data_IF_473954793796
#
_entry.id   IF_473954793796
#
_cell.length_a   1.000
_cell.length_b   1.000
_cell.length_c   1.000
_cell.angle_alpha   90.00
_cell.angle_beta   90.00
_cell.angle_gamma   90.00
#
_symmetry.space_group_name_H-M   'P 1'
#
loop_
_entity.id
_entity.type
_entity.pdbx_description
1 polymer ?
#
# COMPACT_ATOMS: atom_id res chain seq x y z
N UNK A 1 32.10 -21.30 48.12
CA UNK A 1 32.92 -21.88 46.99
C UNK A 1 33.54 -20.87 45.47
N UNK A 2 34.02 -20.19 45.52
CA UNK A 2 36.28 -20.21 45.27
C UNK A 2 35.94 -21.11 44.41
N UNK A 3 36.64 -20.92 43.11
CA UNK A 3 37.75 -20.31 42.43
C UNK A 3 37.41 -19.89 40.67
N UNK A 4 38.00 -18.72 40.39
CA UNK A 4 38.94 -17.59 40.31
C UNK A 4 40.53 -18.73 39.32
N UNK A 5 40.91 -18.21 38.49
CA UNK A 5 41.52 -17.37 37.90
C UNK A 5 41.87 -17.45 36.23
N UNK A 6 42.28 -16.14 35.74
CA UNK A 6 43.42 -15.46 35.99
C UNK A 6 44.23 -16.34 34.32
N UNK A 7 44.55 -15.74 33.14
CA UNK A 7 45.23 -14.14 33.07
C UNK A 7 45.81 -14.05 32.02
N UNK A 8 46.40 -12.75 31.27
CA UNK A 8 47.66 -13.27 30.73
C UNK A 8 47.79 -11.68 29.74
N UNK A 9 48.52 -10.44 29.47
CA UNK A 9 48.62 -9.60 29.16
C UNK A 9 49.28 -9.71 27.89
N UNK A 10 49.62 -9.04 26.91
CA UNK A 10 50.46 -8.93 26.19
C UNK A 10 50.21 -7.28 24.91
N UNK A 11 50.84 -6.47 25.91
CA UNK A 11 51.93 -5.10 24.54
C UNK A 11 52.42 -5.20 23.53
N UNK A 12 52.43 -4.73 22.33
CA UNK A 12 53.71 -4.00 22.34
C UNK A 12 53.19 -3.40 20.76
N UNK A 13 53.01 -2.24 20.82
CA UNK A 13 54.06 -1.31 19.89
C UNK A 13 54.46 -1.46 18.95
N UNK A 14 54.34 -0.29 17.76
CA UNK A 14 54.86 -0.02 16.55
C UNK A 14 54.49 0.43 15.01
N UNK A 15 53.33 1.15 14.61
CA UNK A 15 54.48 2.97 13.78
C UNK A 15 54.39 2.81 12.32
N UNK A 16 53.85 3.80 11.44
CA UNK A 16 54.69 4.30 10.61
C UNK A 16 53.64 3.28 9.00
N UNK A 17 53.09 4.87 8.67
CA UNK A 17 52.86 5.29 7.57
C UNK A 17 53.07 4.41 6.13
N UNK A 18 51.60 4.36 5.41
CA UNK A 18 51.98 5.38 3.83
C UNK A 18 51.32 4.50 2.80
N UNK A 19 50.73 5.04 1.90
CA UNK A 19 50.27 5.20 0.68
C UNK A 19 50.24 4.04 -0.36
N UNK A 20 48.80 3.38 -1.04
CA UNK A 20 48.92 3.65 -2.27
C UNK A 20 47.50 3.47 -2.80
N UNK A 21 47.03 4.78 -3.52
CA UNK A 21 45.53 4.37 -4.47
C UNK A 21 45.75 3.25 -5.55
N UNK A 22 44.89 2.35 -5.84
CA UNK A 22 44.37 2.10 -7.36
C UNK A 22 43.12 1.18 -6.80
N UNK A 23 42.14 1.66 -7.94
CA UNK A 23 40.91 1.28 -7.21
C UNK A 23 40.83 0.13 -7.80
N UNK A 24 39.27 -0.34 -7.21
CA UNK A 24 38.47 -1.71 -7.23
C UNK A 24 37.23 -0.92 -6.58
N UNK A 25 36.06 -0.74 -7.60
CA UNK A 25 34.45 -0.29 -7.35
C UNK A 25 34.02 0.06 -6.27
N UNK A 26 33.48 1.07 -5.43
CA UNK A 26 32.77 0.93 -4.64
C UNK A 26 31.68 -0.13 -5.15
N UNK A 27 31.24 -0.84 -4.58
CA UNK A 27 29.75 -1.81 -4.25
C UNK A 27 28.92 -1.13 -3.86
N UNK A 28 28.79 -0.01 -4.10
CA UNK A 28 27.34 0.33 -3.55
C UNK A 28 26.11 -0.71 -3.46
N UNK A 29 26.68 -1.07 -2.16
CA UNK A 29 25.04 -2.10 -1.89
C UNK A 29 23.73 -0.95 -1.96
N UNK A 30 23.11 -0.49 -3.35
CA UNK A 30 22.04 -0.02 -3.58
C UNK A 30 20.91 -1.17 -3.14
N UNK A 31 20.56 -0.98 -1.74
CA UNK A 31 19.98 -1.67 -0.99
C UNK A 31 18.41 -1.33 -2.13
N UNK A 32 17.73 -2.19 -3.26
CA UNK A 32 16.90 -1.76 -3.62
C UNK A 32 15.90 -2.58 -2.48
N UNK A 33 15.59 -1.99 -2.35
CA UNK A 33 14.14 -1.81 -1.19
C UNK A 33 13.46 -1.52 -2.50
N UNK A 34 12.68 -2.15 -3.62
CA UNK A 34 11.76 -1.82 -4.18
C UNK A 34 10.61 -1.81 -3.08
N UNK A 35 10.72 -0.58 -2.88
CA UNK A 35 9.66 -0.17 -2.28
C UNK A 35 8.70 0.39 -3.72
N UNK A 36 8.26 -0.85 -4.48
CA UNK A 36 6.85 -0.17 -5.42
C UNK A 36 6.54 0.37 -4.49
N UNK A 37 5.71 1.87 -4.83
CA UNK A 37 5.47 2.75 -4.53
C UNK A 37 3.96 2.29 -4.18
N UNK A 38 3.38 1.64 -3.18
CA UNK A 38 1.71 1.28 -3.37
C UNK A 38 0.48 2.39 -3.63
N UNK A 39 1.41 3.36 -4.79
CA UNK A 39 0.60 4.76 -4.52
C UNK A 39 -0.19 4.54 -5.49
N UNK A 40 -1.54 4.05 -5.38
CA UNK A 40 -2.73 4.54 -6.05
C UNK A 40 -3.34 5.64 -6.70
N UNK A 41 -3.56 6.38 -7.63
CA UNK A 41 -4.23 7.65 -7.75
C UNK A 41 -5.41 7.77 -7.28
N UNK A 42 -6.14 6.10 -7.50
CA UNK A 42 -7.85 6.51 -7.15
C UNK A 42 -7.94 4.90 -6.20
N UNK A 43 -8.56 5.04 -5.01
CA UNK A 43 -9.64 4.13 -4.78
C UNK A 43 -10.52 3.94 -4.84
N UNK A 44 -10.77 2.70 -5.13
CA UNK A 44 -12.96 2.89 -5.52
C UNK A 44 -13.62 1.70 -5.27
N UNK A 45 -13.95 2.65 -4.28
CA UNK A 45 -14.68 1.65 -3.48
C UNK A 45 -16.16 1.34 -3.74
N UNK A 46 -16.88 -0.09 -3.98
CA UNK A 46 -18.25 0.04 -4.51
C UNK A 46 -18.84 -1.43 -3.75
N UNK A 47 -19.62 -1.72 -3.83
CA UNK A 47 -20.57 -3.30 -3.63
C UNK A 47 -20.28 -3.89 -4.18
N UNK A 48 -19.85 -5.18 -4.17
CA UNK A 48 -19.47 -6.43 -4.91
C UNK A 48 -21.18 -6.74 -5.70
N UNK A 49 -22.30 -6.39 -5.52
CA UNK A 49 -23.44 -6.57 -6.45
C UNK A 49 -23.20 -5.37 -7.44
N UNK A 50 -22.38 -4.46 -7.58
CA UNK A 50 -22.08 -3.59 -8.63
C UNK A 50 -20.63 -3.98 -9.55
N UNK A 51 -19.98 -4.80 -8.91
CA UNK A 51 -18.73 -5.06 -9.76
C UNK A 51 -18.32 -4.93 -10.99
N UNK A 52 -19.36 -5.56 -12.11
CA UNK A 52 -19.47 -5.36 -13.51
C UNK A 52 -19.60 -3.96 -14.15
N UNK A 53 -20.14 -3.02 -13.39
CA UNK A 53 -19.79 -2.00 -13.79
C UNK A 53 -19.54 -1.10 -13.48
N UNK A 54 -18.90 -1.16 -12.40
CA UNK A 54 -17.27 -0.67 -11.93
C UNK A 54 -16.18 -1.24 -12.05
N UNK A 55 -16.18 -2.20 -12.97
CA UNK A 55 -14.82 -2.98 -13.38
C UNK A 55 -14.70 -1.93 -14.67
N UNK A 56 -15.76 -1.48 -15.87
CA UNK A 56 -15.96 -0.64 -16.61
C UNK A 56 -15.62 0.44 -16.11
N UNK A 57 -15.82 0.73 -15.45
CA UNK A 57 -15.50 2.47 -14.98
C UNK A 57 -13.60 2.01 -14.32
N UNK A 58 -13.14 1.24 -14.19
CA UNK A 58 -11.86 1.38 -13.71
C UNK A 58 -10.87 1.20 -14.82
N UNK A 59 -11.88 0.22 -16.12
CA UNK A 59 -10.83 0.25 -17.18
C UNK A 59 -10.94 1.79 -17.63
N UNK A 60 -11.71 2.35 -17.43
CA UNK A 60 -12.10 4.01 -18.24
C UNK A 60 -11.24 4.98 -17.25
N UNK A 61 -11.17 5.04 -16.34
CA UNK A 61 -9.94 5.56 -15.31
C UNK A 61 -8.92 5.37 -15.40
N UNK A 62 -8.15 4.07 -15.80
CA UNK A 62 -6.84 3.20 -16.45
C UNK A 62 -6.55 3.89 -17.52
N UNK A 63 -7.38 3.29 -18.48
CA UNK A 63 -6.97 3.64 -19.98
C UNK A 63 -7.48 4.80 -20.67
N UNK A 64 -7.80 5.64 -20.02
CA UNK A 64 -8.57 7.04 -20.49
C UNK A 64 -7.81 8.11 -20.16
N UNK A 65 -7.68 8.32 -18.49
CA UNK A 65 -7.77 8.67 -17.69
C UNK A 65 -6.40 8.87 -17.26
N UNK A 66 -5.49 7.50 -17.67
CA UNK A 66 -4.39 7.01 -17.14
C UNK A 66 -3.87 7.16 -15.73
N UNK A 67 -4.98 6.84 -14.78
CA UNK A 67 -4.89 6.77 -13.62
C UNK A 67 -4.64 5.54 -13.11
N UNK A 68 -3.77 5.25 -11.76
CA UNK A 68 -3.81 4.36 -11.20
C UNK A 68 -5.27 3.61 -10.23
N UNK A 69 -5.39 2.45 -10.41
CA UNK A 69 -7.10 2.53 -9.45
C UNK A 69 -6.79 1.23 -8.71
N UNK A 70 -7.00 1.44 -7.12
CA UNK A 70 -7.07 0.21 -6.76
C UNK A 70 -8.54 -0.18 -5.99
N UNK A 71 -8.66 -1.60 -6.17
CA UNK A 71 -10.15 -2.34 -6.35
C UNK A 71 -10.11 -2.98 -5.63
N UNK A 72 -10.78 -3.97 -4.57
CA UNK A 72 -11.01 -4.86 -4.13
C UNK A 72 -11.31 -6.23 -4.94
N UNK A 73 -10.46 -6.93 -4.95
CA UNK A 73 -11.23 -8.06 -6.09
C UNK A 73 -11.44 -9.12 -5.36
N UNK A 74 -10.93 -9.24 -4.08
CA UNK A 74 -11.16 -11.01 -3.62
C UNK A 74 -12.61 -11.10 -2.47
N UNK A 75 -12.53 -12.17 -2.17
CA UNK A 75 -13.73 -12.50 -1.44
C UNK A 75 -13.21 -12.27 0.07
N UNK A 76 -14.32 -11.63 0.76
CA UNK A 76 -13.69 -11.13 2.40
C UNK A 76 -13.47 -12.95 2.90
N UNK A 77 -12.71 -13.47 2.62
CA UNK A 77 -12.23 -15.19 3.22
C UNK A 77 -11.56 -15.13 4.10
N UNK A 78 -11.01 -14.14 4.58
CA UNK A 78 -9.69 -14.32 5.70
C UNK A 78 -9.48 -12.64 6.33
N UNK A 79 -9.41 -12.79 7.85
CA UNK A 79 -8.39 -12.53 9.08
C UNK A 79 -8.65 -10.69 8.55
N UNK A 80 -7.60 -10.56 10.17
CA UNK A 80 -7.23 -9.02 10.03
C UNK A 80 -6.28 -8.28 8.95
N UNK A 81 -5.62 -8.94 8.31
CA UNK A 81 -4.88 -9.09 7.08
C UNK A 81 -5.40 -8.01 5.91
N UNK A 82 -7.04 -8.60 5.92
CA UNK A 82 -7.72 -8.06 4.43
C UNK A 82 -8.04 -6.32 5.05
N UNK A 83 -8.50 -6.36 5.86
CA UNK A 83 -8.44 -4.87 6.64
C UNK A 83 -7.55 -3.77 7.07
N UNK A 84 -6.21 -4.54 7.16
CA UNK A 84 -4.48 -3.74 6.97
C UNK A 84 -4.71 -3.69 5.14
N UNK A 85 -4.98 -4.51 4.18
CA UNK A 85 -5.24 -4.11 3.05
C UNK A 85 -5.87 -2.70 2.48
N UNK A 86 -6.61 -2.75 3.25
CA UNK A 86 -8.03 -1.84 2.76
C UNK A 86 -7.46 -0.62 3.15
N UNK A 87 -6.86 -0.49 3.97
CA UNK A 87 -6.52 0.71 5.37
C UNK A 87 -5.28 1.42 4.30
N UNK A 88 -4.03 0.18 3.73
CA UNK A 88 -3.10 0.44 3.27
C UNK A 88 -3.83 1.29 1.78
N UNK A 89 -4.43 0.33 1.11
CA UNK A 89 -5.33 0.98 -0.51
C UNK A 89 -5.80 2.30 -0.11
N UNK A 90 -6.53 2.74 1.17
CA UNK A 90 -7.16 3.86 1.13
C UNK A 90 -5.88 5.07 1.45
N UNK A 91 -5.07 4.47 2.11
CA UNK A 91 -4.30 5.63 2.86
C UNK A 91 -3.35 6.15 1.76
N UNK A 92 -2.92 4.72 0.67
CA UNK A 92 -1.61 5.06 -0.46
C UNK A 92 -2.81 5.89 -1.78
N UNK A 93 -3.89 6.11 -1.62
CA UNK A 93 -4.52 6.86 -2.62
C UNK A 93 -4.76 8.08 -2.47
N UNK A 94 -4.93 9.66 -3.47
CA UNK A 94 -4.92 10.37 -3.61
C UNK A 94 -6.45 10.39 -3.66
N UNK A 95 -6.87 10.16 -4.57
CA UNK A 95 -9.16 10.06 -4.78
C UNK A 95 -9.42 8.85 -3.77
N UNK A 96 -11.06 9.15 -3.86
CA UNK A 96 -11.52 8.07 -2.81
C UNK A 96 -12.95 7.87 -3.91
N UNK A 97 -13.17 7.65 -5.01
CA UNK A 97 -14.33 6.99 -5.48
C UNK A 97 -15.45 6.18 -4.64
N UNK A 98 -16.68 7.01 -4.44
CA UNK A 98 -17.65 6.13 -3.49
C UNK A 98 -18.74 5.68 -4.57
N UNK A 99 -18.75 4.61 -5.10
CA UNK A 99 -19.62 3.92 -6.44
C UNK A 99 -20.82 3.46 -5.58
N UNK A 100 -21.59 4.76 -5.21
CA UNK A 100 -23.14 4.74 -4.75
C UNK A 100 -24.33 4.03 -5.31
N UNK A 101 -24.76 2.74 -4.68
CA UNK A 101 -25.86 1.82 -5.05
C UNK A 101 -26.88 2.08 -3.86
N UNK A 102 -27.96 1.18 -4.15
CA UNK A 102 -28.97 0.70 -2.99
C UNK A 102 -28.12 -0.14 -2.67
N UNK A 103 -27.02 -1.14 -2.68
CA UNK A 103 -26.30 -2.09 -2.23
C UNK A 103 -25.37 -1.86 -1.81
N UNK A 104 -24.51 -0.27 -1.94
CA UNK A 104 -23.20 0.20 -1.50
C UNK A 104 -23.56 0.86 0.47
N UNK A 105 -25.05 1.75 0.23
CA UNK A 105 -25.77 2.23 1.43
C UNK A 105 -25.53 0.89 1.95
N UNK A 106 -26.16 -0.48 1.93
CA UNK A 106 -26.66 -1.52 2.61
C UNK A 106 -25.42 -2.03 3.20
N UNK A 107 -24.56 -2.29 2.33
CA UNK A 107 -23.43 -2.34 2.86
C UNK A 107 -22.88 -1.93 3.81
N UNK A 108 -22.37 -2.83 5.12
CA UNK A 108 -21.16 -2.83 6.63
C UNK A 108 -19.67 -2.58 6.04
N UNK A 109 -19.56 -2.96 5.38
CA UNK A 109 -17.99 -2.46 4.62
C UNK A 109 -17.95 -1.05 3.77
N UNK A 110 -18.60 -1.00 2.99
CA UNK A 110 -18.39 0.28 2.46
C UNK A 110 -18.70 1.51 3.01
N UNK A 111 -19.64 1.51 3.53
CA UNK A 111 -19.81 2.33 5.05
C UNK A 111 -18.32 2.35 5.95
N UNK A 112 -18.15 1.34 6.73
CA UNK A 112 -16.32 1.22 6.72
C UNK A 112 -15.62 2.19 6.25
N UNK A 113 -14.98 1.60 4.92
CA UNK A 113 -14.56 2.05 4.21
C UNK A 113 -14.65 3.44 3.79
N UNK A 114 -15.63 4.09 3.53
CA UNK A 114 -15.73 5.63 3.26
C UNK A 114 -15.32 6.50 4.70
N UNK A 115 -15.85 6.03 5.85
CA UNK A 115 -15.86 6.71 7.52
C UNK A 115 -14.72 6.56 7.28
N UNK A 116 -13.52 5.64 6.99
CA UNK A 116 -12.12 5.15 6.66
C UNK A 116 -11.39 6.86 5.90
N UNK A 117 -12.13 6.46 4.52
CA UNK A 117 -11.24 7.32 3.60
C UNK A 117 -11.65 9.04 4.04
N UNK A 118 -12.67 9.20 4.71
CA UNK A 118 -13.21 10.63 5.59
C UNK A 118 -12.26 11.06 6.47
N UNK A 119 -11.79 10.10 7.43
CA UNK A 119 -10.82 9.95 8.77
C UNK A 119 -9.67 10.14 8.12
N UNK A 120 -9.18 9.62 6.82
CA UNK A 120 -7.97 10.06 6.15
C UNK A 120 -7.84 11.38 5.47
N UNK A 121 -8.97 12.30 5.53
CA UNK A 121 -9.14 13.43 4.64
C UNK A 121 -8.88 13.34 3.52
N UNK A 122 -9.09 12.34 2.86
CA UNK A 122 -9.02 11.48 1.55
C UNK A 122 -10.20 12.83 0.28
N UNK A 123 -10.33 12.87 -0.73
CA UNK A 123 -10.78 13.29 -1.94
C UNK A 123 -11.83 12.51 -2.10
N UNK A 124 -13.01 12.48 -1.93
CA UNK A 124 -14.02 11.54 -2.04
C UNK A 124 -14.87 12.21 -3.15
N UNK A 125 -15.17 11.42 -4.38
CA UNK A 125 -15.82 11.59 -4.94
C UNK A 125 -17.10 10.53 -5.08
N UNK A 126 -18.47 10.94 -4.93
CA UNK A 126 -19.83 10.22 -5.21
C UNK A 126 -19.95 10.00 -6.36
N UNK A 127 -20.32 8.67 -6.86
CA UNK A 127 -20.17 8.13 -8.44
C UNK A 127 -22.07 7.79 -8.40
N UNK A 128 -22.73 8.02 -8.81
CA UNK A 128 -24.28 7.33 -8.46
C UNK A 128 -24.05 6.29 -9.92
N UNK A 129 -23.90 4.64 -9.42
CA UNK A 129 -23.93 3.63 -10.17
C UNK A 129 -25.79 2.84 -10.04
N UNK A 130 -26.07 2.86 -11.23
CA UNK A 130 -27.58 2.27 -11.15
C UNK A 130 -27.51 1.31 -12.44
N UNK A 131 -28.06 0.34 -12.65
CA UNK A 131 -28.33 -0.79 -13.49
C UNK A 131 -29.36 0.12 -14.53
N UNK A 132 -29.28 -0.39 -15.73
CA UNK A 132 -30.24 0.07 -16.65
C UNK A 132 -31.56 -0.53 -16.27
N UNK A 133 -32.54 0.35 -15.70
CA UNK A 133 -33.81 -0.45 -15.92
C UNK A 133 -34.50 -0.69 -17.69
N UNK A 134 -34.86 -1.69 -18.27
CA UNK A 134 -35.24 -1.90 -19.44
C UNK A 134 -36.91 -1.62 -19.07
N UNK A 135 -37.43 -0.78 -19.19
CA UNK A 135 -39.06 -0.28 -19.48
C UNK A 135 -39.63 -1.69 -20.86
#
# INVERSE_FOLDING_TARGET
KKKEEEGVEGEVEKREEKEKEEGKGSALSVSLRSTVDLNCDVFVSYCWADKRIVTTLRETLETKGGLSCWMDDLVLTGGCSLFEEIDRGITNSKIFIACLSASYSNSINCRREIQLAMDRKKLVIPVLVSRSVSF
#
